data_IF_486709237647
#
_entry.id   IF_486709237647
#
_cell.length_a   1.000
_cell.length_b   1.000
_cell.length_c   1.000
_cell.angle_alpha   90.00
_cell.angle_beta   90.00
_cell.angle_gamma   90.00
#
_symmetry.space_group_name_H-M   'P 1'
#
loop_
_entity.id
_entity.type
_entity.pdbx_description
1 polymer ?
#
# COMPACT_ATOMS: atom_id res chain seq x y z
N UNK A 1 43.34 -39.66 -26.63
CA UNK A 1 42.01 -39.96 -26.40
C UNK A 1 42.00 -38.48 -25.43
N UNK A 2 41.30 -37.67 -24.95
CA UNK A 2 41.06 -36.92 -23.82
C UNK A 2 40.33 -37.50 -22.58
N UNK A 3 41.03 -38.05 -21.56
CA UNK A 3 40.21 -38.07 -20.45
C UNK A 3 39.34 -37.29 -19.80
N UNK A 4 38.17 -37.82 -20.09
CA UNK A 4 37.12 -36.91 -19.31
C UNK A 4 37.33 -37.07 -17.63
N UNK A 5 37.11 -35.48 -17.08
CA UNK A 5 37.36 -36.05 -15.66
C UNK A 5 35.90 -35.72 -15.51
N UNK A 6 35.04 -36.53 -14.88
CA UNK A 6 33.45 -35.86 -13.93
C UNK A 6 33.60 -36.17 -12.84
N UNK A 7 33.10 -35.66 -12.18
CA UNK A 7 32.64 -34.93 -10.60
C UNK A 7 32.40 -36.25 -9.77
N UNK A 8 32.88 -36.31 -8.69
CA UNK A 8 32.89 -37.01 -7.33
C UNK A 8 31.69 -37.26 -6.78
N UNK A 9 31.24 -37.97 -6.40
CA UNK A 9 30.20 -37.92 -5.35
C UNK A 9 30.48 -36.91 -4.28
N UNK A 10 31.61 -37.04 -3.27
CA UNK A 10 32.22 -36.81 -2.79
C UNK A 10 32.19 -35.10 -2.84
N UNK A 11 32.65 -34.57 -4.22
CA UNK A 11 32.76 -33.04 -4.51
C UNK A 11 31.29 -32.61 -4.16
N UNK A 12 29.93 -33.34 -4.73
CA UNK A 12 28.49 -33.12 -4.94
C UNK A 12 28.29 -33.14 -3.47
N UNK A 13 28.51 -33.88 -2.79
CA UNK A 13 27.82 -34.08 -1.18
C UNK A 13 28.38 -32.70 -0.36
N UNK A 14 29.97 -32.34 -0.57
CA UNK A 14 30.79 -31.51 0.30
C UNK A 14 30.02 -30.44 -0.10
N UNK A 15 29.29 -29.61 -1.72
CA UNK A 15 29.18 -28.50 -2.31
C UNK A 15 27.60 -28.79 -1.78
N UNK A 16 27.01 -29.80 -1.27
CA UNK A 16 25.28 -29.27 -0.86
C UNK A 16 25.24 -29.48 -0.01
N UNK A 17 26.10 -29.89 0.93
CA UNK A 17 26.03 -29.37 2.87
C UNK A 17 26.70 -28.06 3.28
N UNK A 18 27.54 -27.14 1.99
CA UNK A 18 27.58 -26.09 2.66
C UNK A 18 26.52 -25.41 2.40
N UNK A 19 25.78 -25.32 0.84
CA UNK A 19 24.90 -25.03 0.68
C UNK A 19 23.54 -25.11 1.16
N UNK A 20 23.35 -25.86 2.15
CA UNK A 20 22.61 -26.29 2.81
C UNK A 20 23.00 -25.41 4.38
N UNK A 21 23.97 -25.36 4.77
CA UNK A 21 24.35 -24.61 6.26
C UNK A 21 24.05 -23.07 5.73
N UNK A 22 24.83 -22.66 4.74
CA UNK A 22 24.23 -21.01 4.19
C UNK A 22 22.86 -20.85 3.88
N UNK A 23 22.30 -21.67 3.16
CA UNK A 23 20.50 -21.32 3.15
C UNK A 23 19.88 -21.50 4.64
N UNK A 24 20.33 -22.28 5.66
CA UNK A 24 19.48 -22.22 6.91
C UNK A 24 19.95 -20.87 7.80
N UNK A 25 20.94 -20.09 7.26
CA UNK A 25 21.30 -18.99 8.00
C UNK A 25 20.45 -17.74 7.44
N UNK A 26 20.83 -17.57 5.68
CA UNK A 26 20.33 -16.67 5.08
C UNK A 26 18.62 -16.80 4.76
N UNK A 27 17.73 -18.10 4.79
CA UNK A 27 16.16 -17.90 5.00
C UNK A 27 15.86 -17.05 6.00
N UNK A 28 16.26 -17.38 7.14
CA UNK A 28 15.45 -16.77 8.22
C UNK A 28 15.34 -15.16 8.60
N UNK A 29 16.99 -14.63 8.68
CA UNK A 29 17.06 -13.08 8.22
C UNK A 29 16.51 -12.46 6.85
N UNK A 30 16.34 -13.47 5.69
CA UNK A 30 15.87 -12.48 5.03
C UNK A 30 14.04 -12.23 5.10
N UNK A 31 13.57 -13.07 5.50
CA UNK A 31 12.43 -13.22 6.06
C UNK A 31 11.53 -11.64 6.83
N UNK A 32 12.49 -11.76 8.10
CA UNK A 32 12.21 -10.78 8.64
C UNK A 32 12.89 -9.27 7.94
N UNK A 33 13.60 -9.26 7.64
CA UNK A 33 13.72 -8.23 7.00
C UNK A 33 12.64 -7.57 6.00
N UNK A 34 12.05 -8.71 5.15
CA UNK A 34 11.20 -8.32 3.88
C UNK A 34 9.80 -8.15 4.77
N UNK A 35 9.31 -8.60 5.98
CA UNK A 35 8.13 -7.89 7.20
C UNK A 35 8.51 -6.39 7.39
N UNK A 36 9.71 -5.96 7.64
CA UNK A 36 10.04 -4.98 8.15
C UNK A 36 9.92 -3.64 7.07
N UNK A 37 10.21 -4.19 5.76
CA UNK A 37 10.07 -3.11 4.96
C UNK A 37 9.06 -3.22 4.34
N UNK A 38 8.09 -4.32 4.77
CA UNK A 38 6.79 -4.09 4.34
C UNK A 38 5.96 -2.86 5.27
N UNK A 39 5.86 -3.47 6.41
CA UNK A 39 5.84 -2.93 7.88
C UNK A 39 6.00 -1.34 7.57
N UNK A 40 7.22 -0.44 7.34
CA UNK A 40 7.91 0.50 6.89
C UNK A 40 6.94 1.31 5.56
N UNK A 41 6.75 0.55 4.91
CA UNK A 41 5.97 0.73 3.37
C UNK A 41 4.60 0.83 3.63
N UNK A 42 3.86 0.28 4.19
CA UNK A 42 2.46 0.57 5.07
C UNK A 42 2.68 1.51 5.64
N UNK A 43 3.10 2.16 6.46
CA UNK A 43 3.20 3.16 7.87
C UNK A 43 3.55 4.61 6.58
N UNK A 44 4.58 4.45 6.31
CA UNK A 44 5.17 5.41 5.20
C UNK A 44 3.67 6.08 4.02
N UNK A 45 2.96 4.86 3.64
CA UNK A 45 1.75 5.22 2.56
C UNK A 45 0.66 5.80 3.19
N UNK A 46 0.46 4.99 4.31
CA UNK A 46 -0.62 5.48 5.63
C UNK A 46 -0.34 7.40 5.76
N UNK A 47 1.04 7.32 6.20
CA UNK A 47 1.43 8.89 6.41
C UNK A 47 1.06 9.93 5.23
N UNK A 48 1.55 9.65 3.86
CA UNK A 48 1.56 9.94 2.86
C UNK A 48 -0.08 10.56 2.32
N UNK A 49 -0.97 9.52 2.41
CA UNK A 49 -2.29 9.34 2.18
C UNK A 49 -3.24 10.70 3.28
N UNK A 50 -3.15 10.18 4.38
CA UNK A 50 -3.30 10.93 5.78
C UNK A 50 -2.93 12.45 5.45
N UNK A 51 -1.71 13.06 5.08
CA UNK A 51 -1.00 13.90 4.65
C UNK A 51 -1.97 14.87 3.29
N UNK A 52 -2.40 14.15 2.31
CA UNK A 52 -3.10 14.56 1.35
C UNK A 52 -4.49 14.72 1.74
N UNK A 53 -5.02 13.92 2.86
CA UNK A 53 -6.49 14.11 3.26
C UNK A 53 -6.29 15.67 3.92
N UNK A 54 -5.47 15.64 4.51
CA UNK A 54 -5.29 16.82 5.43
C UNK A 54 -5.60 18.14 4.60
N UNK A 55 -4.34 17.82 3.11
CA UNK A 55 -4.30 19.17 2.07
C UNK A 55 -5.67 19.20 1.57
N UNK A 56 -6.53 18.13 1.06
CA UNK A 56 -7.66 18.51 0.52
C UNK A 56 -8.60 19.27 1.66
N UNK A 57 -8.36 19.00 2.84
CA UNK A 57 -9.82 19.16 3.80
C UNK A 57 -9.12 21.05 4.02
N UNK A 58 -8.21 21.39 4.02
CA UNK A 58 -7.78 22.61 3.86
C UNK A 58 -8.53 23.45 2.53
N UNK A 59 -8.18 23.11 1.54
CA UNK A 59 -8.61 23.65 0.17
C UNK A 59 -10.01 23.45 0.18
N UNK A 60 -11.14 22.62 0.63
CA UNK A 60 -12.61 22.00 0.83
C UNK A 60 -12.62 22.68 1.78
N UNK A 61 -12.43 24.18 2.66
CA UNK A 61 -13.39 24.28 3.60
C UNK A 61 -13.94 23.58 4.81
N UNK A 62 -12.88 22.47 4.90
CA UNK A 62 -13.00 21.06 6.55
C UNK A 62 -13.30 20.77 5.20
N UNK A 63 -14.42 20.17 4.42
CA UNK A 63 -14.95 19.24 3.62
C UNK A 63 -13.42 18.09 3.75
N UNK A 64 -14.29 16.61 3.95
CA UNK A 64 -13.47 15.19 3.80
C UNK A 64 -13.95 15.00 2.38
N UNK A 65 -12.82 13.96 1.72
CA UNK A 65 -12.69 13.92 0.53
C UNK A 65 -13.80 12.26 0.48
N UNK A 66 -14.80 12.07 -0.36
CA UNK A 66 -15.82 11.53 -0.46
C UNK A 66 -17.21 12.16 0.30
N UNK A 67 -17.13 13.23 0.96
CA UNK A 67 -18.40 13.89 1.63
C UNK A 67 -19.13 14.74 0.34
N UNK A 68 -18.88 14.58 -0.59
CA UNK A 68 -19.19 15.19 -1.76
C UNK A 68 -19.96 14.48 -2.90
N UNK A 69 -19.95 14.93 -4.28
CA UNK A 69 -20.45 13.80 -4.98
C UNK A 69 -19.27 13.04 -5.83
N UNK A 70 -18.11 13.16 -5.12
CA UNK A 70 -17.14 12.48 -5.53
C UNK A 70 -16.28 11.41 -4.64
N UNK A 71 -16.04 10.07 -5.36
CA UNK A 71 -15.82 8.99 -3.89
C UNK A 71 -14.41 9.36 -3.74
N UNK A 72 -13.84 8.92 -2.30
CA UNK A 72 -12.63 9.15 -2.37
C UNK A 72 -11.37 8.80 -3.11
N UNK A 73 -11.57 7.92 -4.05
CA UNK A 73 -10.42 7.56 -4.82
C UNK A 73 -10.21 9.00 -6.14
N UNK A 74 -11.39 8.71 -6.34
CA UNK A 74 -11.73 10.20 -7.75
C UNK A 74 -11.55 11.70 -7.07
N UNK A 75 -11.84 12.20 -5.65
CA UNK A 75 -11.79 13.17 -4.86
C UNK A 75 -10.14 13.37 -4.91
N UNK A 76 -9.18 12.61 -4.89
CA UNK A 76 -7.76 12.27 -4.14
C UNK A 76 -6.99 12.35 -5.25
N UNK A 77 -6.84 11.36 -6.55
CA UNK A 77 -6.54 11.31 -7.38
C UNK A 77 -6.73 12.15 -9.00
N UNK A 78 -7.98 12.67 -8.52
CA UNK A 78 -8.31 13.94 -9.88
C UNK A 78 -8.37 15.24 -9.36
N UNK A 79 -9.08 16.03 -10.36
CA UNK A 79 -9.50 17.55 -10.04
C UNK A 79 -10.61 17.38 -9.41
N UNK A 80 -10.69 18.49 -8.41
CA UNK A 80 -11.87 18.67 -8.13
C UNK A 80 -12.47 20.03 -7.94
N UNK A 81 -13.72 20.62 -7.62
CA UNK A 81 -14.28 22.09 -7.44
C UNK A 81 -13.86 21.90 -6.30
N UNK A 82 -13.66 23.19 -5.33
CA UNK A 82 -13.51 23.80 -4.02
C UNK A 82 -14.92 23.04 -3.46
N UNK A 83 -16.10 23.25 -3.39
CA UNK A 83 -17.03 22.35 -3.44
C UNK A 83 -16.89 20.59 -3.41
N UNK A 84 -15.90 20.37 -3.98
CA UNK A 84 -15.61 18.70 -3.99
C UNK A 84 -16.05 18.05 -5.08
N UNK A 85 -16.51 18.31 -6.00
CA UNK A 85 -17.02 17.76 -7.41
C UNK A 85 -16.16 17.41 -8.34
N UNK A 86 -16.14 16.48 -8.70
CA UNK A 86 -15.13 16.10 -9.62
C UNK A 86 -15.04 17.04 -11.24
N UNK A 87 -13.72 17.73 -11.76
CA UNK A 87 -14.24 18.62 -13.09
C UNK A 87 -13.43 17.97 -13.83
N UNK A 88 -13.17 19.04 -15.50
CA UNK A 88 -12.22 18.67 -16.03
C UNK A 88 -10.86 19.38 -15.44
N UNK A 89 -10.10 18.65 -15.99
CA UNK A 89 -8.67 19.40 -16.07
C UNK A 89 -8.44 20.63 -16.69
N UNK A 90 -8.81 21.71 -15.92
CA UNK A 90 -7.96 23.20 -16.61
C UNK A 90 -9.00 23.91 -16.01
N UNK A 91 -10.14 23.42 -15.58
CA UNK A 91 -10.88 24.17 -15.04
C UNK A 91 -11.04 25.24 -14.26
N UNK A 92 -11.56 26.10 -13.93
CA UNK A 92 -11.36 27.69 -13.03
C UNK A 92 -11.53 27.54 -11.75
N UNK A 93 -10.56 27.28 -10.81
CA UNK A 93 -10.79 27.04 -9.81
C UNK A 93 -11.08 25.70 -9.45
N UNK A 94 -10.94 25.00 -10.11
CA UNK A 94 -10.37 23.59 -9.74
C UNK A 94 -8.91 23.18 -8.86
N UNK A 95 -9.20 22.40 -8.12
CA UNK A 95 -7.68 22.05 -7.16
C UNK A 95 -7.30 20.44 -7.27
N UNK A 96 -6.31 20.31 -6.53
CA UNK A 96 -5.80 19.07 -6.65
C UNK A 96 -5.09 18.49 -8.21
N UNK A 97 -4.52 17.28 -8.45
CA UNK A 97 -4.74 16.27 -7.75
C UNK A 97 -3.60 15.98 -6.39
N UNK A 98 -4.26 15.34 -5.67
CA UNK A 98 -3.34 14.99 -4.02
C UNK A 98 -2.43 13.89 -4.46
N UNK A 99 -3.00 12.78 -4.89
CA UNK A 99 -2.51 11.86 -5.05
C UNK A 99 -2.20 11.82 -6.46
N UNK A 100 -1.08 11.15 -7.30
CA UNK A 100 -0.75 10.40 -8.81
C UNK A 100 -1.74 9.12 -8.64
N UNK A 101 -1.71 8.12 -7.92
CA UNK A 101 -2.56 7.17 -7.59
C UNK A 101 -2.70 6.55 -6.51
N UNK A 102 -3.41 5.91 -5.49
CA UNK A 102 -3.31 5.03 -4.53
C UNK A 102 -2.47 4.57 -4.30
N UNK A 103 -1.32 4.95 -3.18
CA UNK A 103 -0.79 3.31 -3.14
C UNK A 103 -1.26 2.41 -2.29
N UNK A 104 -0.54 1.09 -3.47
CA UNK A 104 -0.42 -0.27 -2.50
C UNK A 104 -0.18 -0.64 -1.14
N UNK A 105 -1.31 -1.48 -0.75
CA UNK A 105 -1.19 -1.85 0.45
C UNK A 105 0.06 -3.07 0.27
N UNK A 106 1.39 -3.53 0.99
CA UNK A 106 1.83 -4.19 0.67
C UNK A 106 1.59 -5.85 1.03
N UNK A 107 0.56 -5.69 1.88
CA UNK A 107 0.04 -7.25 2.39
C UNK A 107 -1.09 -7.30 2.14
N UNK A 108 -1.89 -6.81 0.77
CA UNK A 108 -2.52 -7.49 -0.38
C UNK A 108 -1.81 -7.12 -1.46
N UNK A 109 -2.45 -8.37 -2.01
CA UNK A 109 -1.85 -8.74 -3.28
C UNK A 109 -2.88 -8.32 -5.17
N UNK A 110 -2.43 -8.06 -5.89
CA UNK A 110 -3.01 -8.09 -7.15
C UNK A 110 -4.12 -6.56 -7.06
N UNK A 111 -5.12 -6.89 -7.68
CA UNK A 111 -5.79 -5.25 -7.66
C UNK A 111 -6.58 -4.49 -6.56
N UNK A 112 -6.59 -5.29 -5.17
CA UNK A 112 -7.79 -4.73 -4.46
C UNK A 112 -6.16 -4.44 -3.38
N UNK A 113 -5.19 -4.38 -3.37
CA UNK A 113 -4.22 -3.34 -2.34
C UNK A 113 -4.51 -2.28 -3.04
N UNK A 114 -4.79 -1.45 -4.04
CA UNK A 114 -5.04 -0.09 -4.01
C UNK A 114 -6.34 0.76 -3.89
N UNK A 115 -7.32 -0.85 -3.48
CA UNK A 115 -8.62 -0.40 -3.50
C UNK A 115 -8.67 0.62 -1.62
N UNK A 116 -10.43 1.32 -2.27
CA UNK A 116 -10.30 2.10 -0.77
C UNK A 116 -12.07 1.68 -0.43
N UNK A 117 -12.13 1.11 0.40
CA UNK A 117 -13.39 0.92 0.75
C UNK A 117 -13.93 2.38 1.61
N UNK A 118 -15.22 2.89 1.49
CA UNK A 118 -15.64 3.94 2.19
C UNK A 118 -16.67 3.90 3.08
N UNK A 119 -16.97 4.31 3.93
CA UNK A 119 -18.13 3.91 5.07
C UNK A 119 -17.91 4.71 7.04
N UNK A 120 -19.23 4.85 7.31
CA UNK A 120 -19.37 5.78 8.78
C UNK A 120 -18.50 4.49 9.57
N UNK A 121 -18.52 3.33 9.06
CA UNK A 121 -18.21 2.07 10.33
C UNK A 121 -17.54 1.78 9.41
N UNK A 122 -16.17 1.30 10.17
CA UNK A 122 -14.98 0.14 9.95
C UNK A 122 -15.88 -1.12 9.36
N UNK A 123 -15.27 -1.82 8.10
CA UNK A 123 -15.62 -2.97 7.77
C UNK A 123 -15.03 -3.80 8.77
N UNK A 124 -15.74 -5.36 8.52
CA UNK A 124 -14.80 -6.59 8.73
C UNK A 124 -13.98 -6.53 7.74
N UNK A 125 -12.49 -7.05 8.22
CA UNK A 125 -11.22 -7.05 7.62
C UNK A 125 -12.03 -7.88 6.08
N UNK A 126 -11.63 -7.72 4.72
CA UNK A 126 -12.52 -7.75 3.46
C UNK A 126 -11.22 -8.31 2.66
N UNK A 127 -10.45 -7.76 2.91
CA UNK A 127 -8.70 -8.24 2.50
C UNK A 127 -8.65 -7.11 1.36
N UNK A 128 -9.15 -6.10 1.29
CA UNK A 128 -9.36 -4.61 1.01
C UNK A 128 -7.98 -4.24 1.45
N UNK A 129 -6.93 -3.40 0.37
CA UNK A 129 -5.83 -2.82 0.64
C UNK A 129 -6.24 -1.20 1.99
N UNK A 130 -7.40 -0.58 1.75
CA UNK A 130 -7.61 0.34 2.90
C UNK A 130 -8.72 0.75 2.83
N UNK A 131 -9.27 1.18 4.22
CA UNK A 131 -10.32 2.09 4.48
C UNK A 131 -10.36 3.17 5.14
N UNK A 132 -11.37 4.19 4.74
CA UNK A 132 -11.61 5.70 4.57
C UNK A 132 -12.88 5.48 5.47
N UNK A 133 -12.63 6.14 6.67
CA UNK A 133 -14.01 6.64 7.29
C UNK A 133 -14.23 8.26 6.88
N UNK A 134 -15.46 7.89 6.04
CA UNK A 134 -16.14 9.24 5.72
C UNK A 134 -16.75 10.52 6.79
N UNK A 135 -16.96 9.75 8.04
CA UNK A 135 -17.60 10.82 8.80
C UNK A 135 -16.19 11.41 9.72
N UNK A 136 -15.16 10.56 9.68
CA UNK A 136 -14.27 11.06 11.05
C UNK A 136 -13.16 11.54 10.15
N UNK A 137 -12.48 11.31 8.56
CA UNK A 137 -11.97 11.32 8.17
C UNK A 137 -10.50 10.71 8.26
N UNK A 138 -10.65 9.02 8.99
CA UNK A 138 -9.59 8.11 9.31
C UNK A 138 -9.38 7.59 8.23
N UNK A 139 -8.34 7.33 8.06
CA UNK A 139 -7.75 6.48 6.62
C UNK A 139 -6.51 5.42 7.41
N UNK A 140 -6.90 4.20 7.19
CA UNK A 140 -6.63 3.10 7.81
C UNK A 140 -6.16 1.69 6.93
N UNK A 141 -5.52 0.69 7.20
CA UNK A 141 -5.28 -0.58 6.73
C UNK A 141 -6.18 -1.32 6.66
N UNK A 142 -6.83 -2.33 5.53
CA UNK A 142 -8.03 -3.12 5.86
C UNK A 142 -7.50 -4.46 5.86
N UNK A 143 -6.04 -4.64 5.52
CA UNK A 143 -6.16 -6.07 5.13
C UNK A 143 -5.65 -6.62 6.51
N UNK A 144 -5.67 -6.92 7.89
CA UNK A 144 -5.66 -7.13 9.08
C UNK A 144 -5.80 -6.04 10.16
N UNK A 145 -6.55 -6.87 11.26
CA UNK A 145 -6.72 -6.05 12.50
C UNK A 145 -6.16 -5.33 13.18
N UNK A 146 -4.64 -6.10 12.79
CA UNK A 146 -3.46 -5.83 13.62
C UNK A 146 -2.76 -4.27 12.91
N UNK A 147 -3.07 -4.33 11.69
CA UNK A 147 -2.36 -3.38 10.72
C UNK A 147 -3.44 -1.99 10.44
N UNK A 148 -4.40 -2.32 11.19
CA UNK A 148 -5.54 -1.41 10.95
C UNK A 148 -5.07 -0.16 12.66
N UNK A 149 -4.52 -0.95 13.11
CA UNK A 149 -4.31 0.07 14.21
C UNK A 149 -3.06 1.28 14.04
N UNK A 150 -2.39 1.15 13.25
CA UNK A 150 -1.20 1.93 13.00
C UNK A 150 -2.14 3.36 11.91
#
# INVERSE_FOLDING_TARGET
MKKRNGFTLVEILIVVVILGILAAIVIPQFSDASEQANLSSLTSNLQTVRSQIQLYKIQHNGALPGAGTADFTAALTGVTSIAGATVAVGTSGAVGPYLQAIPKNPYVTGADAATVVEGVVAPTIDGKGWYFNTSTGAFNANDTAAHAAY
#
